data_IF_552649269235
#
_entry.id   IF_552649269235
#
_cell.length_a   1.000
_cell.length_b   1.000
_cell.length_c   1.000
_cell.angle_alpha   90.00
_cell.angle_beta   90.00
_cell.angle_gamma   90.00
#
_symmetry.space_group_name_H-M   'P 1'
#
loop_
_entity.id
_entity.type
_entity.pdbx_description
1 polymer ?
#
# COMPACT_ATOMS: atom_id res chain seq x y z
N UNK A 1 35.10 -19.12 -68.26
CA UNK A 1 34.07 -18.59 -67.76
C UNK A 1 33.31 -19.18 -67.19
N UNK A 2 33.16 -19.25 -65.35
CA UNK A 2 31.81 -19.98 -65.01
C UNK A 2 32.15 -19.21 -64.01
N UNK A 3 30.80 -18.50 -63.13
CA UNK A 3 30.60 -17.98 -62.29
C UNK A 3 30.17 -18.92 -61.40
N UNK A 4 30.35 -18.96 -60.20
CA UNK A 4 30.03 -19.97 -58.87
C UNK A 4 29.40 -18.35 -58.14
N UNK A 5 28.11 -18.89 -58.19
CA UNK A 5 27.09 -17.81 -57.19
C UNK A 5 27.07 -17.63 -55.76
N UNK A 6 26.93 -16.91 -54.82
CA UNK A 6 25.77 -16.91 -53.43
C UNK A 6 26.77 -17.74 -52.05
N UNK A 7 27.09 -16.74 -51.46
CA UNK A 7 25.96 -16.41 -50.63
C UNK A 7 26.27 -15.17 -49.50
N UNK A 8 25.86 -14.05 -50.00
CA UNK A 8 25.81 -12.87 -48.64
C UNK A 8 25.01 -13.19 -47.40
N UNK A 9 25.46 -13.91 -46.55
CA UNK A 9 24.37 -14.03 -45.27
C UNK A 9 24.12 -12.73 -44.50
N UNK A 10 23.20 -11.90 -44.97
CA UNK A 10 22.36 -10.99 -44.70
C UNK A 10 21.84 -11.15 -43.06
N UNK A 11 22.76 -11.24 -42.11
CA UNK A 11 21.69 -11.04 -40.71
C UNK A 11 20.97 -10.13 -40.47
N UNK A 12 20.37 -10.47 -40.79
CA UNK A 12 19.03 -8.84 -40.37
C UNK A 12 18.69 -9.14 -38.91
N UNK A 13 20.00 -8.54 -38.10
CA UNK A 13 19.43 -7.92 -36.92
C UNK A 13 18.11 -7.61 -36.38
N UNK A 14 16.95 -8.24 -36.99
CA UNK A 14 15.73 -7.33 -36.26
C UNK A 14 15.71 -6.94 -34.88
N UNK A 15 16.81 -6.34 -34.04
CA UNK A 15 16.75 -5.49 -32.83
C UNK A 15 15.21 -4.88 -32.70
N UNK A 16 14.25 -5.91 -32.31
CA UNK A 16 13.07 -5.71 -31.35
C UNK A 16 13.60 -4.82 -30.19
N UNK A 17 13.25 -3.15 -30.58
CA UNK A 17 13.41 -2.09 -29.95
C UNK A 17 12.08 -2.57 -28.81
N UNK A 18 11.95 -3.20 -28.26
CA UNK A 18 10.87 -3.49 -27.35
C UNK A 18 10.51 -2.02 -26.70
N UNK A 19 10.37 -0.59 -27.36
CA UNK A 19 9.86 0.39 -26.46
C UNK A 19 8.94 -0.54 -25.78
N UNK A 20 8.93 -0.34 -24.66
CA UNK A 20 7.97 -0.52 -23.57
C UNK A 20 8.11 0.77 -23.33
N UNK A 21 7.22 1.41 -23.95
CA UNK A 21 5.52 2.27 -23.58
C UNK A 21 6.22 1.81 -21.99
N UNK A 22 5.87 2.89 -20.79
CA UNK A 22 6.55 2.64 -19.50
C UNK A 22 4.73 3.30 -19.72
N UNK A 23 3.50 2.20 -19.74
CA UNK A 23 2.64 2.82 -19.59
C UNK A 23 1.98 3.61 -17.90
N UNK A 24 2.26 4.76 -17.70
CA UNK A 24 1.31 4.93 -16.78
C UNK A 24 0.82 4.19 -16.09
N UNK A 25 0.63 3.45 -14.74
CA UNK A 25 -0.62 2.87 -14.48
C UNK A 25 -1.82 3.65 -14.32
N UNK A 26 -2.90 2.91 -15.09
CA UNK A 26 -3.66 3.90 -15.01
C UNK A 26 -4.65 3.41 -13.95
N UNK A 27 -5.11 4.49 -13.41
CA UNK A 27 -6.46 4.03 -12.33
C UNK A 27 -7.84 3.06 -12.95
N UNK A 28 -7.91 2.23 -12.93
CA UNK A 28 -9.57 1.56 -13.41
C UNK A 28 -10.34 1.48 -12.22
N UNK A 29 -11.73 1.72 -12.16
CA UNK A 29 -12.22 0.84 -11.47
C UNK A 29 -13.13 0.19 -12.63
N UNK A 30 -13.73 -0.96 -12.12
CA UNK A 30 -15.33 -2.20 -12.27
C UNK A 30 -16.48 -1.02 -12.59
N UNK A 31 -16.99 -1.03 -14.00
CA UNK A 31 -18.53 -0.88 -13.45
C UNK A 31 -19.61 -1.57 -13.68
N UNK A 32 -20.99 -1.06 -12.98
CA UNK A 32 -21.85 -1.80 -12.98
C UNK A 32 -23.02 -2.31 -14.39
N UNK A 33 -23.10 -3.71 -14.71
CA UNK A 33 -24.09 -3.82 -15.65
C UNK A 33 -25.71 -3.29 -15.61
N UNK A 34 -26.19 -2.80 -16.61
CA UNK A 34 -28.01 -1.79 -16.18
C UNK A 34 -28.66 -2.87 -15.70
N UNK A 35 -28.64 -4.23 -15.93
CA UNK A 35 -29.89 -5.09 -15.16
C UNK A 35 -28.96 -5.91 -13.96
N UNK A 36 -28.03 -5.26 -13.25
CA UNK A 36 -27.60 -5.78 -11.95
C UNK A 36 -28.74 -5.63 -10.73
N UNK A 37 -29.33 -6.65 -10.01
CA UNK A 37 -30.19 -6.39 -9.42
C UNK A 37 -29.87 -5.14 -8.01
N UNK A 38 -30.56 -4.72 -6.92
CA UNK A 38 -30.31 -3.47 -6.25
C UNK A 38 -29.36 -4.23 -5.31
N UNK A 39 -29.57 -5.67 -4.96
CA UNK A 39 -29.29 -6.32 -3.72
C UNK A 39 -28.18 -6.56 -3.90
N UNK A 40 -27.41 -6.83 -5.34
CA UNK A 40 -25.89 -7.03 -6.01
C UNK A 40 -24.90 -6.32 -6.47
N UNK A 41 -25.31 -4.74 -5.81
CA UNK A 41 -24.68 -3.40 -5.92
C UNK A 41 -23.31 -3.57 -5.25
N UNK A 42 -22.22 -3.56 -6.29
CA UNK A 42 -21.23 -2.81 -5.35
C UNK A 42 -21.01 -1.66 -5.31
N UNK A 43 -19.99 -1.27 -4.21
CA UNK A 43 -19.54 0.43 -4.39
C UNK A 43 -18.28 0.92 -3.67
N UNK A 44 -18.16 2.12 -4.76
CA UNK A 44 -17.12 2.63 -4.70
C UNK A 44 -17.07 3.95 -3.64
N UNK A 45 -15.82 4.44 -3.13
CA UNK A 45 -16.14 5.43 -2.51
C UNK A 45 -15.30 6.69 -2.64
N UNK A 46 -15.43 8.00 -2.07
CA UNK A 46 -15.02 9.13 -3.02
C UNK A 46 -13.34 9.03 -1.42
N UNK A 47 -12.43 9.32 -2.43
CA UNK A 47 -11.10 9.64 -1.99
C UNK A 47 -10.89 10.79 -1.17
N UNK A 48 -11.47 11.67 -2.00
CA UNK A 48 -11.07 13.21 -1.91
C UNK A 48 -12.15 13.96 -1.18
N UNK A 49 -11.91 14.80 -0.38
CA UNK A 49 -12.91 15.99 0.55
C UNK A 49 -13.54 17.22 -0.81
N UNK A 50 -14.94 17.45 -0.56
CA UNK A 50 -15.49 18.48 -1.25
C UNK A 50 -14.97 18.25 -2.97
N UNK A 51 -15.36 16.75 -3.20
CA UNK A 51 -15.25 17.18 -4.79
C UNK A 51 -16.70 17.24 -5.47
N UNK A 52 -17.24 18.58 -6.46
CA UNK A 52 -17.72 18.35 -7.85
C UNK A 52 -18.47 17.44 -8.24
N UNK A 53 -19.39 16.79 -7.89
CA UNK A 53 -20.34 16.00 -9.08
C UNK A 53 -20.67 16.63 -10.28
N UNK A 54 -20.58 16.32 -11.54
CA UNK A 54 -20.61 17.06 -13.15
C UNK A 54 -21.38 16.48 -13.44
N UNK A 55 -22.06 17.90 -14.41
CA UNK A 55 -23.11 17.17 -15.38
C UNK A 55 -22.05 16.19 -16.49
N UNK A 56 -20.80 16.69 -16.62
CA UNK A 56 -20.31 15.81 -18.61
C UNK A 56 -19.08 15.48 -17.80
N UNK A 57 -17.97 14.66 -18.23
CA UNK A 57 -16.82 13.69 -18.01
C UNK A 57 -15.64 15.48 -18.01
N UNK A 58 -15.72 16.20 -17.88
CA UNK A 58 -14.83 17.23 -17.70
C UNK A 58 -14.30 17.93 -16.28
N UNK A 59 -13.56 18.98 -16.00
CA UNK A 59 -13.39 19.78 -15.04
C UNK A 59 -14.16 21.27 -15.80
N UNK A 60 -14.40 21.37 -16.58
CA UNK A 60 -15.37 22.21 -17.00
C UNK A 60 -16.69 22.56 -17.21
N UNK A 61 -17.24 21.58 -16.85
CA UNK A 61 -18.47 21.12 -17.03
C UNK A 61 -19.23 21.71 -15.92
N UNK A 62 -20.58 21.46 -15.71
CA UNK A 62 -21.50 22.31 -15.05
C UNK A 62 -21.08 21.47 -13.67
N UNK A 63 -21.35 21.99 -12.29
CA UNK A 63 -21.31 21.15 -11.12
C UNK A 63 -22.59 21.15 -10.76
N UNK A 64 -23.00 19.95 -10.47
CA UNK A 64 -24.63 19.48 -10.09
C UNK A 64 -24.38 19.65 -7.99
N UNK A 65 -23.33 19.45 -7.79
CA UNK A 65 -23.59 19.07 -6.24
C UNK A 65 -22.20 19.47 -5.46
N UNK A 66 -21.35 19.20 -4.11
CA UNK A 66 -20.89 18.90 -3.96
C UNK A 66 -20.31 17.48 -3.22
N UNK A 67 -19.45 16.44 -3.21
CA UNK A 67 -19.96 15.47 -2.61
C UNK A 67 -18.27 15.62 -1.47
N UNK A 68 -18.93 15.12 -0.67
CA UNK A 68 -17.96 14.75 1.05
C UNK A 68 -17.40 13.60 0.35
N UNK A 69 -16.32 13.40 1.38
CA UNK A 69 -15.18 12.67 1.72
C UNK A 69 -15.75 10.52 1.72
N UNK A 70 -15.65 10.20 1.36
CA UNK A 70 -16.56 8.67 1.76
C UNK A 70 -18.05 8.70 1.04
N UNK A 71 -18.49 9.56 0.22
CA UNK A 71 -19.74 9.61 -0.62
C UNK A 71 -19.66 8.16 -1.11
N UNK A 72 -20.75 7.34 -0.81
CA UNK A 72 -20.73 6.03 -1.35
C UNK A 72 -21.46 6.11 -3.08
N UNK A 73 -21.30 5.26 -3.78
CA UNK A 73 -21.10 5.48 -5.19
C UNK A 73 -21.35 4.38 -5.96
N UNK A 74 -22.33 4.23 -7.03
CA UNK A 74 -22.32 3.36 -7.81
C UNK A 74 -21.80 3.87 -8.99
N UNK A 75 -21.19 3.19 -9.43
CA UNK A 75 -20.13 3.25 -11.30
C UNK A 75 -20.93 2.61 -11.95
N UNK A 76 -21.65 2.95 -13.46
CA UNK A 76 -22.37 2.87 -14.10
C UNK A 76 -21.61 2.98 -15.97
N UNK A 77 -20.90 3.74 -16.01
CA UNK A 77 -20.68 4.41 -17.37
C UNK A 77 -18.68 4.83 -16.92
N UNK A 78 -17.77 4.69 -17.79
CA UNK A 78 -16.53 5.03 -17.88
C UNK A 78 -16.59 5.59 -19.13
N UNK A 79 -15.85 7.36 -19.31
CA UNK A 79 -15.53 7.81 -20.60
C UNK A 79 -14.68 7.08 -21.29
N UNK A 80 -15.13 7.38 -22.92
CA UNK A 80 -13.96 7.03 -23.45
C UNK A 80 -12.56 7.00 -23.45
N UNK A 81 -11.81 8.26 -23.07
CA UNK A 81 -10.81 8.88 -22.65
C UNK A 81 -10.60 9.20 -21.29
N UNK A 82 -9.30 8.57 -20.99
CA UNK A 82 -8.83 8.85 -19.69
C UNK A 82 -8.26 10.42 -19.45
N UNK A 83 -8.00 10.87 -18.17
CA UNK A 83 -7.64 12.45 -18.61
C UNK A 83 -6.47 12.18 -17.18
N UNK A 84 -5.70 12.96 -17.67
CA UNK A 84 -4.36 13.12 -16.68
C UNK A 84 -4.48 14.05 -15.39
N UNK A 85 -4.45 13.86 -14.49
CA UNK A 85 -4.54 15.23 -13.55
C UNK A 85 -3.71 14.86 -12.20
N UNK A 86 -2.61 16.15 -12.02
CA UNK A 86 -1.49 15.73 -10.53
C UNK A 86 -1.02 14.00 -11.04
N UNK A 87 -0.57 14.16 -12.72
CA UNK A 87 0.46 12.83 -13.28
C UNK A 87 -0.47 11.37 -12.95
N UNK A 88 -1.79 11.60 -12.18
CA UNK A 88 -2.24 10.24 -12.21
C UNK A 88 -3.19 10.17 -13.44
N UNK A 89 -3.31 9.10 -13.98
CA UNK A 89 -4.02 8.57 -15.66
C UNK A 89 -5.45 8.12 -15.15
N UNK A 90 -6.36 8.67 -15.05
CA UNK A 90 -7.77 8.26 -14.78
C UNK A 90 -9.12 8.48 -16.01
N UNK A 91 -10.30 7.70 -15.89
CA UNK A 91 -11.33 7.65 -16.85
C UNK A 91 -12.21 8.93 -15.72
N UNK A 92 -12.81 9.33 -16.27
CA UNK A 92 -14.28 9.42 -15.79
C UNK A 92 -15.00 8.87 -15.76
N UNK A 93 -15.93 8.65 -14.47
CA UNK A 93 -16.77 7.71 -14.12
C UNK A 93 -18.16 8.23 -14.15
N UNK A 94 -19.31 7.92 -14.45
CA UNK A 94 -20.80 8.15 -14.27
C UNK A 94 -21.07 7.42 -13.07
N UNK A 95 -21.76 8.47 -12.32
CA UNK A 95 -21.80 7.61 -10.81
C UNK A 95 -22.89 7.88 -10.27
N UNK A 96 -24.01 6.97 -9.13
CA UNK A 96 -25.02 7.28 -8.52
C UNK A 96 -24.67 7.30 -7.22
N UNK A 97 -25.01 8.70 -6.53
CA UNK A 97 -24.86 8.59 -4.89
C UNK A 97 -26.57 9.40 -4.78
N UNK A 98 -26.92 8.58 -3.84
CA UNK A 98 -28.33 9.02 -2.80
C UNK A 98 -29.36 8.81 -4.68
N UNK A 99 -29.95 10.36 -4.42
CA UNK A 99 -30.89 10.92 -5.38
C UNK A 99 -30.07 11.00 -6.50
N UNK A 100 -28.83 11.43 -7.07
CA UNK A 100 -28.20 12.37 -7.76
C UNK A 100 -27.19 11.57 -8.44
N UNK A 101 -27.18 12.08 -10.25
CA UNK A 101 -26.38 11.45 -10.87
C UNK A 101 -25.36 12.41 -11.61
N UNK A 102 -24.18 11.82 -12.04
CA UNK A 102 -23.19 12.78 -12.76
C UNK A 102 -21.66 11.88 -12.79
N UNK A 103 -20.93 13.00 -12.89
CA UNK A 103 -19.49 12.19 -12.98
C UNK A 103 -18.65 12.57 -12.18
N UNK A 104 -17.67 11.87 -11.85
CA UNK A 104 -16.48 11.83 -10.81
C UNK A 104 -15.28 11.51 -12.18
N UNK A 105 -14.36 12.27 -11.87
CA UNK A 105 -13.32 11.67 -11.93
C UNK A 105 -12.23 10.43 -11.47
N UNK A 106 -11.76 10.06 -12.01
CA UNK A 106 -11.34 8.50 -11.00
C UNK A 106 -10.45 8.20 -10.17
N UNK A 107 -9.59 9.69 -10.66
CA UNK A 107 -8.22 10.26 -9.37
C UNK A 107 -8.90 10.23 -7.67
N UNK A 108 -9.88 10.88 -8.25
CA UNK A 108 -10.91 10.94 -6.58
C UNK A 108 -11.41 10.16 -6.24
N UNK A 109 -11.77 8.64 -6.55
CA UNK A 109 -12.56 7.70 -6.19
C UNK A 109 -11.10 6.83 -5.59
N UNK A 110 -11.65 6.01 -4.20
CA UNK A 110 -10.58 5.27 -3.40
C UNK A 110 -10.03 4.00 -3.83
N UNK A 111 -9.43 3.85 -4.23
CA UNK A 111 -8.83 2.21 -4.70
C UNK A 111 -8.90 1.07 -3.49
N UNK A 112 -9.22 1.70 -1.97
CA UNK A 112 -9.56 0.80 -0.86
C UNK A 112 -10.04 1.55 -0.28
N UNK A 113 -11.15 1.20 0.53
CA UNK A 113 -11.88 1.34 1.75
C UNK A 113 -12.15 0.39 2.66
N UNK A 114 -11.84 1.07 4.07
CA UNK A 114 -11.89 0.05 4.78
C UNK A 114 -12.60 0.67 6.56
N UNK A 115 -12.65 0.28 7.58
CA UNK A 115 -13.13 0.77 8.88
C UNK A 115 -12.47 0.73 10.06
N UNK A 116 -12.42 1.70 10.76
CA UNK A 116 -11.60 1.21 12.53
C UNK A 116 -12.57 0.12 12.98
N UNK A 117 -11.83 -0.74 13.51
CA UNK A 117 -11.90 -1.45 14.43
C UNK A 117 -12.09 -1.03 15.80
N UNK A 118 -11.89 0.16 16.14
CA UNK A 118 -12.04 0.62 17.61
C UNK A 118 -13.08 1.70 16.94
N UNK A 119 -13.90 2.26 16.54
CA UNK A 119 -14.37 2.95 16.44
C UNK A 119 -15.27 2.88 14.90
N UNK A 120 -16.55 2.11 14.57
CA UNK A 120 -17.23 1.69 13.66
C UNK A 120 -17.69 2.59 12.62
N UNK A 121 -17.95 4.28 13.11
CA UNK A 121 -18.19 5.40 12.98
C UNK A 121 -17.32 5.91 11.71
N UNK A 122 -15.73 5.88 12.11
CA UNK A 122 -14.36 6.05 11.70
C UNK A 122 -14.27 4.82 10.58
N UNK A 123 -14.14 5.84 9.12
CA UNK A 123 -13.82 5.08 7.88
C UNK A 123 -12.64 5.76 7.36
N UNK A 124 -11.85 5.11 6.58
CA UNK A 124 -10.25 4.97 6.04
C UNK A 124 -10.68 5.41 4.66
N UNK A 125 -9.79 5.73 4.10
CA UNK A 125 -10.22 5.78 2.05
C UNK A 125 -8.48 5.83 1.81
N UNK A 126 -7.95 5.15 0.88
CA UNK A 126 -6.73 4.96 0.02
C UNK A 126 -6.59 4.53 -1.27
N UNK A 127 -5.96 5.62 -1.60
CA UNK A 127 -5.23 5.95 -3.23
C UNK A 127 -4.29 6.86 -3.44
N UNK A 128 -3.95 6.89 -4.86
CA UNK A 128 -3.12 7.43 -5.16
C UNK A 128 -3.31 9.34 -4.43
N UNK A 129 -2.27 10.14 -4.31
CA UNK A 129 -2.22 11.38 -3.98
C UNK A 129 -1.70 12.29 -5.59
N UNK A 130 -0.53 11.80 -5.96
CA UNK A 130 0.23 12.44 -7.19
C UNK A 130 0.94 11.39 -7.91
N UNK A 131 1.63 11.49 -8.81
CA UNK A 131 2.52 11.06 -10.06
C UNK A 131 3.44 11.71 -10.20
N UNK A 132 4.59 12.12 -10.49
CA UNK A 132 5.33 12.78 -10.92
C UNK A 132 6.53 12.58 -11.31
N UNK A 133 7.51 12.79 -12.36
CA UNK A 133 8.90 12.35 -12.65
C UNK A 133 9.90 13.00 -11.74
N UNK A 134 11.11 12.86 -11.56
CA UNK A 134 12.04 13.72 -10.68
C UNK A 134 12.91 14.02 -11.95
N UNK A 135 13.87 14.69 -11.11
CA UNK A 135 15.46 15.21 -11.94
C UNK A 135 16.22 14.29 -12.51
N UNK A 136 15.84 12.70 -12.30
CA UNK A 136 16.19 11.51 -12.11
C UNK A 136 15.78 10.60 -13.56
N UNK A 137 14.73 10.86 -13.77
CA UNK A 137 13.62 10.16 -14.66
C UNK A 137 12.79 9.48 -14.19
N UNK A 138 12.95 9.17 -12.65
CA UNK A 138 12.27 8.28 -12.11
C UNK A 138 11.16 8.71 -11.86
N UNK A 139 10.01 8.04 -11.90
CA UNK A 139 8.35 8.24 -11.42
C UNK A 139 8.55 7.78 -9.81
N UNK A 140 8.36 9.05 -9.77
CA UNK A 140 7.60 9.44 -7.86
C UNK A 140 6.26 9.23 -7.27
N UNK A 141 5.89 8.18 -6.90
CA UNK A 141 4.76 8.24 -6.33
C UNK A 141 4.23 8.63 -5.04
N UNK A 142 3.15 8.81 -5.13
CA UNK A 142 2.32 9.56 -3.66
C UNK A 142 1.11 9.06 -3.42
N UNK A 143 0.87 8.36 -2.25
CA UNK A 143 -0.10 7.08 -1.91
C UNK A 143 -0.96 8.66 -0.44
N UNK A 144 -2.23 8.21 -0.32
CA UNK A 144 -2.44 8.76 0.52
C UNK A 144 -3.40 7.88 1.17
N UNK A 145 -3.71 8.17 2.71
CA UNK A 145 -4.65 7.68 3.65
C UNK A 145 -5.41 8.53 4.62
N UNK A 146 -6.94 8.71 4.26
CA UNK A 146 -7.76 9.64 4.84
C UNK A 146 -8.62 8.94 5.52
N UNK A 147 -8.42 9.46 6.98
CA UNK A 147 -9.53 9.24 8.15
C UNK A 147 -10.98 10.23 7.49
N UNK A 148 -12.53 9.41 8.19
CA UNK A 148 -13.24 10.24 7.66
C UNK A 148 -14.50 9.44 8.92
N UNK A 149 -15.17 10.51 9.74
CA UNK A 149 -16.89 10.62 10.19
C UNK A 149 -17.24 11.09 9.78
N UNK A 150 -18.96 10.27 9.02
CA UNK A 150 -20.29 11.20 9.01
C UNK A 150 -19.43 12.11 7.83
N UNK A 151 -18.96 11.98 7.18
CA UNK A 151 -18.76 13.03 5.36
C UNK A 151 -17.55 13.85 5.90
N UNK A 152 -17.36 13.78 7.18
CA UNK A 152 -16.05 14.64 7.79
C UNK A 152 -14.42 14.19 7.56
N UNK A 153 -13.67 14.74 7.35
CA UNK A 153 -12.43 14.58 7.04
C UNK A 153 -11.90 14.94 8.60
N UNK A 154 -11.00 13.66 9.39
CA UNK A 154 -10.47 13.65 10.48
C UNK A 154 -9.04 14.04 10.22
N UNK A 155 -8.24 13.22 9.20
CA UNK A 155 -6.99 13.66 9.37
C UNK A 155 -6.77 13.13 7.63
N UNK A 156 -5.26 13.57 7.25
CA UNK A 156 -4.72 12.86 6.33
C UNK A 156 -3.43 12.78 5.68
N UNK A 157 -2.81 11.41 6.16
CA UNK A 157 -1.36 11.16 5.39
C UNK A 157 -1.32 10.71 4.08
N UNK A 158 -0.20 11.50 3.51
CA UNK A 158 0.75 11.04 2.29
C UNK A 158 1.52 10.21 2.69
N UNK A 159 2.02 9.37 1.78
CA UNK A 159 2.63 8.08 2.01
C UNK A 159 3.73 8.04 0.67
N UNK A 160 4.85 8.43 0.61
CA UNK A 160 5.76 8.66 -0.30
C UNK A 160 5.88 7.17 -0.97
N UNK A 161 6.35 6.71 -2.04
CA UNK A 161 6.67 5.85 -2.55
C UNK A 161 8.10 5.12 -2.77
N UNK A 162 9.23 6.22 -2.07
CA UNK A 162 10.31 6.21 -2.50
C UNK A 162 11.18 4.81 -1.87
N UNK A 163 11.53 4.25 -2.83
CA UNK A 163 12.23 2.67 -2.31
C UNK A 163 11.66 1.48 -2.58
N UNK A 164 9.90 1.83 -2.35
CA UNK A 164 9.17 0.72 -2.31
C UNK A 164 7.85 0.94 -2.78
N UNK A 165 6.59 0.35 -3.41
CA UNK A 165 5.01 0.58 -3.50
C UNK A 165 4.34 -0.07 -2.46
N UNK A 166 3.53 0.59 -2.22
CA UNK A 166 2.00 0.50 -1.28
C UNK A 166 1.60 -0.16 -2.10
N UNK A 167 1.05 -1.46 -1.70
CA UNK A 167 0.21 -2.70 -2.37
C UNK A 167 -1.09 -2.88 -1.80
N UNK A 168 -0.78 -3.61 -0.62
CA UNK A 168 -1.95 -3.96 -0.10
C UNK A 168 -1.64 -3.20 1.34
N UNK A 169 -2.91 -3.00 2.21
CA UNK A 169 -3.25 -2.52 2.81
C UNK A 169 -4.45 -3.65 3.64
N UNK A 170 -4.76 -3.15 5.31
CA UNK A 170 -4.97 -3.45 6.55
C UNK A 170 -5.23 -3.08 7.63
N UNK A 171 -6.28 -3.33 8.01
CA UNK A 171 -6.67 -2.84 9.75
C UNK A 171 -6.17 -3.83 10.79
N UNK A 172 -5.74 -3.95 11.89
CA UNK A 172 -5.59 -5.32 12.81
C UNK A 172 -6.32 -4.27 14.47
N UNK A 173 -6.96 -3.54 14.42
CA UNK A 173 -7.20 -2.97 15.59
C UNK A 173 -5.95 -2.84 16.70
N UNK A 174 -6.29 -2.59 17.77
CA UNK A 174 -5.04 -2.44 18.94
C UNK A 174 -3.95 -2.92 18.73
N UNK A 175 -4.08 -4.24 18.43
CA UNK A 175 -2.99 -5.30 18.95
C UNK A 175 -2.71 -5.47 20.14
N UNK A 176 -3.76 -4.94 20.89
CA UNK A 176 -3.41 -5.14 22.45
C UNK A 176 -2.54 -4.28 23.15
N UNK A 177 -2.33 -3.25 22.63
CA UNK A 177 -1.58 -1.58 22.76
C UNK A 177 -2.59 -0.91 23.57
N UNK A 178 -1.77 0.18 24.67
CA UNK A 178 -2.44 1.34 24.85
C UNK A 178 -2.86 2.60 24.00
N UNK A 179 -3.80 2.65 23.99
CA UNK A 179 -3.38 4.44 23.20
C UNK A 179 -3.09 4.78 22.04
N UNK A 180 -3.54 3.19 21.39
CA UNK A 180 -3.62 3.32 20.10
C UNK A 180 -4.69 2.76 19.83
N UNK A 181 -5.69 3.03 18.85
CA UNK A 181 -7.26 2.39 18.52
C UNK A 181 -6.56 1.74 17.41
N UNK A 182 -6.28 1.90 16.73
CA UNK A 182 -5.94 0.70 15.52
C UNK A 182 -4.58 0.98 14.66
N UNK A 183 -3.94 -0.03 14.23
CA UNK A 183 -3.10 -0.65 13.67
C UNK A 183 -2.93 -0.67 12.26
N UNK A 184 -2.43 -0.20 11.16
CA UNK A 184 -2.76 -0.31 9.87
C UNK A 184 -1.30 -0.43 9.44
N UNK A 185 -1.30 -1.45 8.56
CA UNK A 185 -0.01 -1.87 8.05
C UNK A 185 -0.43 -1.81 6.82
N UNK A 186 0.78 -1.68 5.84
CA UNK A 186 0.63 -1.59 4.52
C UNK A 186 1.85 -2.35 4.12
N UNK A 187 1.73 -3.46 2.89
CA UNK A 187 2.35 -4.11 2.34
C UNK A 187 3.56 -3.58 1.61
N UNK A 188 4.43 -2.82 1.17
CA UNK A 188 5.44 -2.38 0.12
C UNK A 188 6.37 -3.48 -0.65
N UNK A 189 5.83 -2.96 -1.73
CA UNK A 189 6.36 -3.88 -3.01
C UNK A 189 7.53 -3.44 -3.94
N UNK A 190 8.63 -4.01 -4.38
CA UNK A 190 9.50 -3.35 -5.03
C UNK A 190 9.03 -3.07 -6.33
N UNK A 191 9.32 -2.43 -7.18
CA UNK A 191 8.62 -1.42 -7.80
C UNK A 191 8.84 -2.04 -9.38
N UNK A 192 10.02 -2.58 -9.49
CA UNK A 192 10.38 -3.61 -10.78
C UNK A 192 9.27 -4.87 -10.53
N UNK A 193 9.91 -5.55 -9.30
CA UNK A 193 9.32 -7.04 -9.48
C UNK A 193 7.73 -7.01 -8.78
N UNK A 194 7.26 -6.18 -7.98
CA UNK A 194 6.36 -6.13 -7.59
C UNK A 194 6.23 -7.32 -5.92
N UNK A 195 7.15 -7.52 -5.90
CA UNK A 195 7.50 -8.58 -4.92
C UNK A 195 7.50 -7.90 -3.46
N UNK A 196 6.83 -8.52 -2.36
CA UNK A 196 6.88 -7.89 -1.26
C UNK A 196 8.02 -7.49 -0.56
N UNK A 197 8.84 -6.61 -0.21
CA UNK A 197 9.54 -6.10 -0.10
C UNK A 197 9.97 -5.61 1.76
N UNK A 198 8.52 -5.15 2.05
CA UNK A 198 8.39 -5.14 3.36
C UNK A 198 7.08 -4.65 3.77
N UNK A 199 7.01 -4.10 4.82
CA UNK A 199 5.98 -3.28 5.66
C UNK A 199 5.95 -2.56 6.35
N UNK A 200 5.21 -0.99 5.84
CA UNK A 200 4.84 -0.12 6.89
C UNK A 200 3.75 -0.15 8.06
N UNK A 201 3.51 0.59 8.99
CA UNK A 201 2.77 0.28 10.01
C UNK A 201 2.59 2.25 10.83
N UNK A 202 1.38 2.12 10.23
CA UNK A 202 0.99 3.81 10.70
C UNK A 202 -0.64 3.57 12.07
N UNK A 203 0.27 4.15 12.88
CA UNK A 203 -1.39 3.96 13.46
C UNK A 203 -2.15 4.87 13.70
N UNK A 204 -3.59 4.67 14.05
CA UNK A 204 -4.63 5.83 13.99
C UNK A 204 -4.88 5.85 15.56
N UNK A 205 -4.66 6.82 16.24
CA UNK A 205 -5.14 6.85 17.92
C UNK A 205 -6.11 8.52 17.41
N UNK A 206 -6.54 8.97 18.28
CA UNK A 206 -7.45 10.24 19.04
C UNK A 206 -7.40 11.04 17.81
N UNK A 207 -7.71 10.50 16.62
CA UNK A 207 -7.92 11.32 15.17
C UNK A 207 -7.31 11.71 14.42
N UNK A 208 -5.88 10.83 14.57
CA UNK A 208 -4.99 11.25 13.92
C UNK A 208 -4.19 9.57 13.51
N UNK A 209 -3.37 10.03 12.54
CA UNK A 209 -2.20 9.05 12.05
C UNK A 209 -1.20 9.35 12.31
N UNK A 210 -0.32 8.04 12.96
CA UNK A 210 0.70 8.31 13.02
C UNK A 210 1.74 7.26 12.45
N UNK A 211 3.18 7.90 11.22
CA UNK A 211 3.76 6.61 10.57
C UNK A 211 4.77 6.25 11.94
N UNK A 212 4.77 5.11 12.11
CA UNK A 212 5.50 4.23 13.29
C UNK A 212 7.16 4.00 12.47
N UNK A 213 6.86 3.33 11.28
CA UNK A 213 8.03 2.57 10.75
C UNK A 213 8.20 1.90 9.53
N UNK A 214 8.22 1.93 8.60
CA UNK A 214 9.10 0.92 7.29
C UNK A 214 9.97 0.04 7.74
N UNK A 215 9.51 -1.24 7.74
CA UNK A 215 10.45 -1.96 8.08
C UNK A 215 10.52 -2.91 6.38
N UNK A 216 11.89 -2.64 5.41
CA UNK A 216 12.18 -3.16 4.24
C UNK A 216 13.16 -3.74 4.93
N UNK A 217 12.89 -5.01 4.11
CA UNK A 217 13.82 -6.06 3.83
C UNK A 217 14.78 -5.96 2.81
N UNK A 218 16.30 -6.42 3.50
CA UNK A 218 17.39 -5.97 2.69
C UNK A 218 18.08 -7.58 2.03
N UNK A 219 18.84 -7.60 1.11
CA UNK A 219 19.06 -9.10 0.22
C UNK A 219 20.31 -7.97 -0.71
N UNK A 220 21.71 -9.07 -0.34
CA UNK A 220 22.55 -8.64 -0.77
C UNK A 220 23.42 -10.32 -1.03
N UNK A 221 24.72 -10.35 -2.03
CA UNK A 221 25.25 -11.60 -2.55
C UNK A 221 25.50 -12.31 -0.55
N UNK A 222 25.44 -11.51 0.17
CA UNK A 222 26.13 -12.17 1.35
C UNK A 222 25.09 -12.24 2.60
N UNK A 223 23.91 -11.83 2.65
CA UNK A 223 22.97 -12.00 3.97
C UNK A 223 21.33 -11.26 3.36
N UNK A 224 20.61 -11.61 3.70
CA UNK A 224 19.66 -11.25 3.90
C UNK A 224 19.40 -11.36 5.31
N UNK A 225 18.17 -9.80 5.67
CA UNK A 225 17.90 -9.57 6.38
C UNK A 225 15.92 -9.09 6.46
N UNK A 226 15.53 -9.24 7.03
CA UNK A 226 14.37 -9.72 7.70
C UNK A 226 14.01 -8.76 8.59
N UNK A 227 12.62 -7.83 8.55
CA UNK A 227 12.29 -7.62 9.91
C UNK A 227 10.48 -7.54 10.15
N UNK A 228 10.02 -7.42 11.13
CA UNK A 228 8.78 -7.38 11.47
C UNK A 228 8.36 -7.20 12.97
N UNK A 229 7.16 -6.99 13.25
CA UNK A 229 6.91 -6.45 14.92
C UNK A 229 6.16 -7.84 15.40
N UNK A 230 6.66 -8.38 16.30
CA UNK A 230 5.37 -8.68 17.26
C UNK A 230 4.57 -8.01 18.56
N UNK A 231 3.53 -8.00 18.27
CA UNK A 231 2.56 -7.21 18.80
C UNK A 231 2.32 -7.98 20.27
N UNK A 232 1.56 -6.77 21.02
CA UNK A 232 0.96 -7.64 22.24
C UNK A 232 0.10 -8.29 22.32
N UNK A 233 -1.00 -8.16 21.54
CA UNK A 233 -2.08 -9.61 21.35
C UNK A 233 -1.37 -10.54 20.45
N UNK A 234 -0.44 -10.88 19.64
CA UNK A 234 0.40 -11.93 19.01
C UNK A 234 0.69 -12.99 19.96
N UNK A 235 0.50 -14.26 19.25
CA UNK A 235 1.08 -15.44 20.02
C UNK A 235 2.33 -15.35 21.28
N UNK A 236 3.38 -14.52 20.58
CA UNK A 236 4.47 -14.62 20.84
C UNK A 236 4.62 -13.50 21.46
N UNK A 237 3.19 -12.40 21.76
CA UNK A 237 3.41 -11.29 22.50
C UNK A 237 3.74 -10.88 23.75
N UNK A 238 4.19 -9.75 23.67
CA UNK A 238 4.25 -9.74 25.56
C UNK A 238 3.97 -7.97 25.82
N UNK A 239 3.27 -8.38 27.29
CA UNK A 239 2.09 -6.94 27.49
C UNK A 239 2.85 -5.75 27.27
N UNK A 240 2.19 -4.95 27.20
CA UNK A 240 2.80 -3.48 26.19
C UNK A 240 3.51 -3.51 25.87
N UNK A 241 4.51 -4.40 25.54
CA UNK A 241 6.23 -4.43 24.48
C UNK A 241 5.74 -4.68 23.19
N UNK A 242 6.32 -3.90 22.43
CA UNK A 242 6.06 -4.48 21.04
C UNK A 242 7.48 -4.68 20.46
N UNK A 243 7.86 -5.93 20.42
CA UNK A 243 9.10 -6.62 19.61
C UNK A 243 9.87 -6.31 18.54
N UNK A 244 10.72 -5.81 17.94
CA UNK A 244 11.00 -5.94 16.50
C UNK A 244 11.78 -7.43 16.55
N UNK A 245 11.05 -8.06 15.90
CA UNK A 245 11.93 -9.23 15.14
C UNK A 245 12.41 -8.93 14.18
N UNK A 246 14.47 -8.67 13.89
CA UNK A 246 14.75 -9.53 12.92
C UNK A 246 15.65 -10.62 12.62
N UNK A 247 15.26 -10.80 11.42
CA UNK A 247 16.07 -11.93 10.80
C UNK A 247 17.06 -11.51 10.03
N UNK A 248 18.19 -12.94 10.28
CA UNK A 248 19.65 -12.48 9.55
C UNK A 248 19.86 -13.75 8.93
N UNK A 249 19.67 -14.13 7.45
CA UNK A 249 20.34 -15.15 7.05
C UNK A 249 21.80 -15.28 5.96
N UNK A 250 22.53 -15.44 6.48
CA UNK A 250 23.91 -15.14 6.05
C UNK A 250 24.55 -16.08 4.35
N UNK A 251 25.46 -16.44 4.13
CA UNK A 251 26.19 -17.47 3.24
C UNK A 251 25.18 -17.75 2.63
N UNK A 252 24.25 -17.42 1.39
CA UNK A 252 23.08 -18.20 0.84
C UNK A 252 23.71 -18.13 -0.37
N UNK A 253 24.13 -19.56 -0.83
CA UNK A 253 24.77 -19.67 -2.32
C UNK A 253 24.06 -20.74 -3.21
N UNK A 254 23.30 -21.61 -2.44
CA UNK A 254 21.88 -22.28 -3.16
C UNK A 254 20.49 -22.32 -2.54
N UNK A 255 19.91 -22.73 -2.54
CA UNK A 255 18.70 -22.71 -2.14
C UNK A 255 18.52 -23.49 -0.93
N UNK A 256 19.47 -24.74 -0.55
CA UNK A 256 19.66 -25.97 0.47
C UNK A 256 20.19 -24.63 1.78
N UNK A 257 21.28 -24.14 1.59
CA UNK A 257 21.97 -22.82 1.82
C UNK A 257 21.04 -22.10 2.89
N UNK A 258 19.56 -21.48 2.14
CA UNK A 258 18.50 -20.77 2.57
C UNK A 258 17.59 -21.74 2.98
N UNK A 259 17.71 -22.66 3.42
CA UNK A 259 16.64 -23.91 4.29
C UNK A 259 17.73 -24.10 5.60
N UNK A 260 18.93 -23.90 5.48
CA UNK A 260 19.85 -24.56 6.75
C UNK A 260 19.63 -23.46 7.92
N UNK A 261 19.64 -23.97 9.06
CA UNK A 261 19.21 -23.20 10.19
C UNK A 261 20.72 -23.35 11.07
N UNK A 262 21.68 -23.35 10.49
CA UNK A 262 23.04 -22.93 10.85
C UNK A 262 23.67 -21.74 10.24
N UNK A 263 22.89 -21.24 9.17
CA UNK A 263 23.27 -19.68 8.70
C UNK A 263 22.33 -18.59 9.22
N UNK A 264 21.28 -18.64 10.34
CA UNK A 264 20.03 -17.69 10.65
C UNK A 264 20.45 -17.26 11.89
N UNK A 265 20.11 -15.75 11.69
CA UNK A 265 20.68 -15.36 13.48
C UNK A 265 19.35 -14.57 13.61
N UNK A 266 18.57 -14.66 14.88
CA UNK A 266 17.40 -14.18 15.29
C UNK A 266 17.78 -12.92 16.45
N UNK A 267 17.34 -11.69 16.10
CA UNK A 267 17.67 -10.43 16.73
C UNK A 267 16.03 -9.95 17.65
N UNK A 268 16.07 -9.93 18.43
CA UNK A 268 14.49 -9.68 19.07
C UNK A 268 15.10 -8.20 19.67
N UNK A 269 14.24 -7.01 19.56
CA UNK A 269 14.60 -6.27 20.20
C UNK A 269 13.18 -4.80 21.09
N UNK A 270 13.14 -5.35 22.23
CA UNK A 270 12.15 -4.68 22.96
C UNK A 270 11.57 -2.89 22.16
N UNK A 271 10.44 -2.42 22.27
CA UNK A 271 10.45 -1.44 22.00
C UNK A 271 8.96 -0.81 22.97
N UNK A 272 8.62 0.37 23.15
CA UNK A 272 7.48 0.88 24.24
C UNK A 272 6.80 1.89 23.41
N UNK A 273 5.70 1.86 23.09
CA UNK A 273 5.23 2.56 22.32
C UNK A 273 4.63 3.79 23.44
N UNK A 274 5.55 5.51 23.21
CA UNK A 274 4.90 6.42 24.31
C UNK A 274 3.82 7.38 23.73
N UNK A 275 2.69 7.22 22.53
CA UNK A 275 1.83 7.70 22.36
C UNK A 275 2.92 8.88 20.81
N UNK A 276 3.51 8.62 20.78
CA UNK A 276 4.25 9.69 19.16
C UNK A 276 5.41 8.81 18.84
N UNK A 277 6.52 7.69 19.40
CA UNK A 277 7.73 7.15 18.71
C UNK A 277 7.66 6.01 19.79
N UNK A 278 7.89 4.93 19.18
CA UNK A 278 8.63 3.60 19.57
C UNK A 278 9.98 4.14 20.20
N UNK A 279 10.38 3.54 21.48
CA UNK A 279 11.28 4.04 22.27
C UNK A 279 11.95 2.36 22.74
N UNK A 280 12.97 2.19 22.60
CA UNK A 280 14.15 1.30 22.29
C UNK A 280 13.76 0.90 24.37
N UNK A 281 13.75 -0.31 24.55
CA UNK A 281 13.86 -0.56 26.48
C UNK A 281 14.89 -1.12 26.73
N UNK A 282 15.42 -0.41 27.15
CA UNK A 282 16.93 -0.51 27.64
C UNK A 282 16.88 -1.88 28.52
N UNK A 283 17.99 -2.84 27.97
CA UNK A 283 18.10 -4.65 29.07
C UNK A 283 18.23 -3.93 29.89
N UNK A 284 17.27 -4.31 30.98
CA UNK A 284 17.42 -4.63 32.55
C UNK A 284 18.20 -6.29 32.20
N UNK A 285 19.35 -5.94 32.28
CA UNK A 285 19.64 -7.25 32.45
C UNK A 285 19.73 -7.66 34.28
N UNK A 286 19.04 -9.02 34.03
CA UNK A 286 18.61 -9.88 34.83
C UNK A 286 18.14 -11.33 34.29
N UNK A 287 19.36 -11.87 33.32
CA UNK A 287 19.10 -12.98 33.52
C UNK A 287 20.18 -13.78 34.18
N UNK A 288 20.12 -14.58 35.22
CA UNK A 288 20.78 -15.54 35.81
C UNK A 288 21.09 -16.66 34.97
N UNK A 289 22.30 -16.70 34.46
CA UNK A 289 22.74 -18.28 34.53
C UNK A 289 21.60 -19.28 35.12
N UNK A 290 20.95 -20.30 34.61
CA UNK A 290 20.75 -20.82 34.94
C UNK A 290 19.52 -21.71 34.29
N UNK A 291 19.27 -22.20 33.31
CA UNK A 291 18.15 -22.68 32.03
C UNK A 291 18.69 -24.36 31.92
N UNK A 292 19.09 -25.16 32.45
CA UNK A 292 19.49 -26.02 32.18
C UNK A 292 18.45 -26.96 31.28
N UNK A 293 18.65 -27.40 30.24
CA UNK A 293 17.94 -27.92 29.14
C UNK A 293 17.38 -29.17 30.23
N UNK A 294 16.79 -29.47 31.27
CA UNK A 294 16.18 -30.97 31.30
C UNK A 294 15.64 -31.39 29.74
N UNK A 295 16.00 -31.86 29.10
CA UNK A 295 15.61 -33.22 27.97
C UNK A 295 15.33 -34.29 29.36
N UNK A 296 14.11 -34.46 28.93
CA UNK A 296 13.69 -36.40 29.43
C UNK A 296 12.47 -36.53 28.46
N UNK A 297 12.84 -37.77 27.88
CA UNK A 297 11.83 -38.74 27.34
C UNK A 297 11.62 -39.70 27.96
#
# INVERSE_FOLDING_TARGET
MRNLKKSALFLCLFAFVNMFAQNAQEVEFEIMDKEIPAEELTYEYLLAHKVFLREKPSVRSEKITLLDIGTKMVLWEKSLYAKEIDGIKSHWYRVTTGDQTGWVWGGMIAQKSFGSIADNQVKFVYGYESIATNESGMTETKYQLRAFKNGVQLDKMVLDSLGAIPVHIENHGSLGLFNVEDVITIDLADSDSGYQVGKSYIFWNNGHFKKVASLIDYADASYLKTESFVFPSDMQGVKSTILLKTTITKNIKTLDDALAQNNVEFITTPYTWNGSKLTKKEKTQAITKDAIVSADY
#
